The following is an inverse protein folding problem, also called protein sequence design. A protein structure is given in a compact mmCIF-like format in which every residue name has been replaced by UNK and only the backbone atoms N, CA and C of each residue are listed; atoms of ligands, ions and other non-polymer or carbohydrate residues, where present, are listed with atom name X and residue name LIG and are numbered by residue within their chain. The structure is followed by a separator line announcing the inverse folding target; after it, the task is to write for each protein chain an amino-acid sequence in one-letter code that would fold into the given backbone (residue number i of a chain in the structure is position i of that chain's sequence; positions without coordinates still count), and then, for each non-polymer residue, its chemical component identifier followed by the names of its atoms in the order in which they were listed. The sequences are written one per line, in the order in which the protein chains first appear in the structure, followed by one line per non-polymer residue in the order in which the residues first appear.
data_IF_070717796639
#
_entry.id   IF_070717796639
#
_cell.length_a   1.000
_cell.length_b   1.000
_cell.length_c   1.000
_cell.angle_alpha   90.00
_cell.angle_beta   90.00
_cell.angle_gamma   90.00
#
_symmetry.space_group_name_H-M   'P 1'
#
loop_
_entity.id
_entity.type
_entity.pdbx_description
1 polymer ?
#
# COMPACT_ATOMS: atom_id res chain seq x y z
N UNK A 1 -8.09 4.59 -23.93
CA UNK A 1 -8.64 5.41 -25.15
C UNK A 1 -7.12 5.22 -25.62
N UNK A 2 -6.88 5.33 -26.88
CA UNK A 2 -5.78 5.81 -27.57
C UNK A 2 -5.57 7.41 -27.65
N UNK A 3 -4.66 8.32 -26.85
CA UNK A 3 -4.56 9.26 -27.18
C UNK A 3 -4.19 9.89 -28.59
N UNK A 4 -4.77 10.95 -29.23
CA UNK A 4 -4.24 11.81 -30.60
C UNK A 4 -3.05 11.85 -30.75
N UNK A 5 -2.34 11.82 -29.71
CA UNK A 5 -0.49 12.10 -30.16
C UNK A 5 -0.13 10.75 -30.86
N UNK A 6 -0.99 9.71 -30.60
CA UNK A 6 -0.09 8.33 -30.84
C UNK A 6 1.35 7.94 -30.27
N UNK A 7 1.42 8.52 -29.20
CA UNK A 7 2.46 8.67 -28.30
C UNK A 7 2.54 7.17 -27.20
N UNK A 8 1.29 6.87 -26.99
CA UNK A 8 0.99 5.94 -25.79
C UNK A 8 -0.16 5.08 -26.22
N UNK A 9 -0.93 3.68 -25.89
CA UNK A 9 -1.70 3.03 -26.70
C UNK A 9 -2.65 3.56 -25.22
N UNK A 10 -2.80 3.58 -24.18
CA UNK A 10 -3.54 3.99 -22.69
C UNK A 10 -2.93 5.63 -22.09
N UNK A 11 -4.26 6.30 -21.99
CA UNK A 11 -3.48 7.58 -21.19
C UNK A 11 -4.42 7.59 -20.38
N UNK A 12 -3.68 7.44 -18.55
CA UNK A 12 -5.14 7.77 -17.86
C UNK A 12 -4.36 9.29 -17.05
N UNK A 13 -5.32 9.96 -16.88
CA UNK A 13 -5.31 11.52 -16.56
C UNK A 13 -6.05 11.51 -14.91
N UNK A 14 -5.85 11.63 -13.82
CA UNK A 14 -6.53 11.74 -12.72
C UNK A 14 -6.04 12.98 -11.77
N UNK A 15 -6.89 13.48 -12.00
CA UNK A 15 -6.56 15.13 -10.67
C UNK A 15 -7.94 14.81 -9.47
N UNK A 16 -7.76 14.66 -8.44
CA UNK A 16 -8.58 15.18 -7.64
C UNK A 16 -8.29 16.77 -7.06
N UNK A 17 -9.46 17.22 -6.11
CA UNK A 17 -9.58 18.18 -5.19
C UNK A 17 -8.82 17.25 -3.69
N UNK A 18 -8.56 17.74 -2.58
CA UNK A 18 -8.53 17.49 -1.43
C UNK A 18 -9.92 16.99 -0.35
N UNK A 19 -9.85 15.66 0.11
CA UNK A 19 -10.98 15.18 0.20
C UNK A 19 -10.84 14.64 1.62
N UNK A 20 -11.90 15.39 2.40
CA UNK A 20 -11.66 14.91 4.22
C UNK A 20 -12.45 13.21 4.54
N UNK A 21 -11.87 12.54 4.84
CA UNK A 21 -12.46 11.09 5.31
C UNK A 21 -12.67 11.06 6.63
N UNK A 22 -13.95 11.21 7.09
CA UNK A 22 -14.43 10.75 8.54
C UNK A 22 -14.83 9.30 9.23
N UNK A 23 -14.07 8.52 9.83
CA UNK A 23 -14.31 7.21 9.90
C UNK A 23 -15.33 7.52 10.32
N UNK A 24 -16.65 6.13 10.12
CA UNK A 24 -18.05 5.98 10.77
C UNK A 24 -17.58 4.72 11.19
N UNK A 25 -17.75 4.01 12.57
CA UNK A 25 -18.10 2.87 12.29
C UNK A 25 -19.03 1.98 12.22
N UNK A 26 -20.40 2.54 12.24
CA UNK A 26 -21.45 2.43 12.13
C UNK A 26 -21.80 1.96 10.06
N UNK A 27 -21.19 3.29 9.53
CA UNK A 27 -21.24 2.91 8.26
C UNK A 27 -20.05 2.04 7.32
N UNK A 28 -18.83 1.49 8.35
CA UNK A 28 -17.75 0.61 7.90
C UNK A 28 -18.66 -0.83 8.50
N UNK A 29 -19.27 -0.93 9.58
CA UNK A 29 -20.02 -2.14 9.87
C UNK A 29 -20.90 -2.48 8.84
N UNK A 30 -21.75 -1.74 8.80
CA UNK A 30 -22.82 -2.13 7.86
C UNK A 30 -22.17 -2.01 6.16
N UNK A 31 -20.93 -1.18 5.76
CA UNK A 31 -20.25 -1.86 4.16
C UNK A 31 -19.74 -3.35 4.16
N UNK A 32 -19.28 -3.26 5.57
CA UNK A 32 -18.58 -4.72 5.46
C UNK A 32 -19.47 -5.84 5.70
N UNK A 33 -20.78 -5.82 6.52
CA UNK A 33 -22.07 -6.69 5.84
C UNK A 33 -22.18 -7.15 4.53
N UNK A 34 -22.39 -6.20 3.84
CA UNK A 34 -23.34 -5.83 2.95
C UNK A 34 -22.29 -7.03 1.95
N UNK A 35 -20.46 -6.43 2.22
CA UNK A 35 -19.52 -7.21 1.14
C UNK A 35 -19.18 -8.68 1.55
N UNK A 36 -19.59 -8.86 2.82
CA UNK A 36 -19.97 -10.58 3.01
C UNK A 36 -20.75 -11.06 2.26
N UNK A 37 -19.61 -12.02 1.91
CA UNK A 37 -20.74 -13.04 1.33
C UNK A 37 -21.30 -13.91 1.91
N UNK A 38 -22.85 -14.19 1.49
CA UNK A 38 -23.25 -15.27 2.20
C UNK A 38 -23.35 -16.90 1.76
N UNK A 39 -22.89 -17.50 2.76
CA UNK A 39 -21.76 -18.49 3.05
C UNK A 39 -22.30 -19.14 1.96
N UNK A 40 -23.29 -19.86 1.33
CA UNK A 40 -23.96 -20.39 0.11
C UNK A 40 -24.02 -19.98 -0.85
N UNK A 41 -22.62 -19.72 -1.70
CA UNK A 41 -22.68 -20.17 -3.05
C UNK A 41 -21.18 -20.39 -3.52
N UNK A 42 -21.14 -21.65 -4.30
CA UNK A 42 -20.34 -22.01 -5.55
C UNK A 42 -18.78 -21.14 -5.98
N UNK A 43 -18.12 -22.45 -4.81
CA UNK A 43 -16.63 -21.75 -4.93
C UNK A 43 -15.97 -22.76 -6.09
N UNK A 44 -17.02 -23.64 -6.51
CA UNK A 44 -16.80 -25.20 -7.52
C UNK A 44 -16.67 -23.83 -8.77
N UNK A 45 -17.86 -23.22 -8.84
CA UNK A 45 -17.50 -22.32 -10.71
C UNK A 45 -16.64 -21.67 -10.81
N UNK A 46 -15.90 -21.05 -9.53
CA UNK A 46 -14.85 -19.91 -9.99
C UNK A 46 -13.31 -21.07 -9.48
N UNK A 47 -13.54 -21.93 -9.50
CA UNK A 47 -12.29 -23.50 -9.11
C UNK A 47 -12.58 -23.50 -10.66
N UNK A 48 -13.26 -24.13 -11.66
CA UNK A 48 -13.21 -24.43 -12.94
C UNK A 48 -13.32 -23.35 -13.94
N UNK A 49 -13.29 -22.37 -13.56
CA UNK A 49 -13.18 -20.83 -14.36
C UNK A 49 -10.80 -20.83 -14.05
N UNK A 50 -10.64 -20.97 -13.08
CA UNK A 50 -9.45 -20.84 -13.09
C UNK A 50 -8.67 -22.00 -13.21
N UNK A 51 -9.13 -23.12 -12.88
CA UNK A 51 -8.41 -24.52 -13.55
C UNK A 51 -8.90 -24.46 -14.98
N UNK A 52 -9.31 -23.74 -16.10
CA UNK A 52 -9.74 -23.88 -17.32
C UNK A 52 -8.26 -22.23 -17.48
N UNK A 53 -8.30 -21.35 -17.27
CA UNK A 53 -7.04 -20.42 -17.06
C UNK A 53 -5.71 -20.70 -16.51
N UNK A 54 -5.40 -22.02 -16.35
CA UNK A 54 -4.17 -22.47 -15.48
C UNK A 54 -3.78 -23.45 -16.30
N UNK A 55 -4.34 -24.46 -17.33
CA UNK A 55 -4.03 -25.49 -17.76
C UNK A 55 -3.74 -24.51 -19.54
N UNK A 56 -4.38 -23.58 -19.92
CA UNK A 56 -3.80 -22.41 -20.93
C UNK A 56 -2.69 -21.87 -20.62
N UNK A 57 -2.22 -21.85 -19.16
CA UNK A 57 -0.83 -21.50 -18.94
C UNK A 57 0.70 -22.87 -18.73
N UNK A 58 0.22 -23.22 -19.33
CA UNK A 58 1.27 -24.51 -19.11
C UNK A 58 2.53 -24.99 -20.79
N UNK A 59 1.56 -23.97 -21.53
CA UNK A 59 2.19 -24.65 -23.02
C UNK A 59 2.42 -23.20 -23.79
N UNK A 60 3.28 -22.58 -22.85
CA UNK A 60 4.22 -21.34 -24.08
C UNK A 60 5.51 -21.02 -23.79
N UNK A 61 5.87 -21.89 -23.80
CA UNK A 61 7.85 -21.93 -24.11
C UNK A 61 8.42 -21.68 -25.46
N UNK A 62 9.06 -20.56 -25.02
CA UNK A 62 10.32 -20.18 -26.40
C UNK A 62 9.47 -18.93 -27.40
N UNK A 63 8.33 -18.85 -26.94
CA UNK A 63 7.42 -17.44 -27.74
C UNK A 63 7.06 -16.29 -27.19
N UNK A 64 7.91 -16.03 -25.96
CA UNK A 64 7.59 -15.62 -24.98
C UNK A 64 8.06 -13.60 -25.23
N UNK A 65 9.51 -13.76 -26.38
CA UNK A 65 9.76 -12.87 -26.66
C UNK A 65 8.76 -11.69 -27.30
N UNK A 66 8.64 -13.10 -28.49
CA UNK A 66 7.99 -12.59 -29.73
C UNK A 66 6.22 -11.59 -28.73
N UNK A 67 5.86 -12.80 -27.76
CA UNK A 67 4.82 -12.68 -27.36
C UNK A 67 4.13 -11.14 -26.45
N UNK A 68 5.60 -10.81 -25.49
CA UNK A 68 5.48 -9.95 -25.23
C UNK A 68 5.82 -8.65 -25.52
N UNK A 69 6.37 -8.96 -26.98
CA UNK A 69 6.44 -7.74 -28.16
C UNK A 69 5.60 -7.12 -28.90
N UNK A 70 4.37 -8.49 -28.67
CA UNK A 70 2.97 -8.50 -29.33
C UNK A 70 1.98 -7.35 -28.56
N UNK A 71 1.84 -8.02 -27.24
CA UNK A 71 0.96 -7.80 -26.35
C UNK A 71 1.52 -6.55 -25.72
N UNK A 72 2.54 -5.93 -25.86
CA UNK A 72 2.82 -5.10 -24.68
C UNK A 72 1.74 -3.58 -25.69
N UNK A 73 1.36 -3.26 -24.17
CA UNK A 73 0.51 -1.84 -23.80
C UNK A 73 1.21 -1.15 -23.82
N UNK A 74 1.42 0.09 -24.06
CA UNK A 74 1.76 1.45 -23.19
C UNK A 74 1.47 2.45 -22.87
N UNK A 75 1.08 1.99 -21.49
CA UNK A 75 0.18 2.86 -20.32
C UNK A 75 1.26 4.12 -20.23
N UNK A 76 0.77 5.67 -20.41
CA UNK A 76 0.66 6.61 -19.96
C UNK A 76 -0.04 6.84 -18.28
N UNK A 77 0.09 7.23 -16.75
CA UNK A 77 -0.25 7.30 -16.00
C UNK A 77 0.26 8.87 -15.38
N UNK A 78 -0.40 9.72 -15.31
CA UNK A 78 -0.39 10.52 -14.44
C UNK A 78 -1.44 11.38 -13.32
N UNK A 79 -1.36 11.21 -12.48
CA UNK A 79 -2.40 10.45 -11.74
C UNK A 79 -1.62 11.70 -10.12
N UNK A 80 -2.63 12.72 -10.22
CA UNK A 80 -2.43 13.89 -8.90
C UNK A 80 -3.69 13.59 -8.09
N UNK A 81 -3.23 13.18 -6.84
CA UNK A 81 -3.89 12.95 -6.00
C UNK A 81 -3.92 13.94 -4.82
N UNK A 82 -4.57 14.71 -4.58
CA UNK A 82 -4.59 15.83 -3.38
C UNK A 82 -5.14 15.18 -2.16
N UNK A 83 -4.32 14.36 -1.50
CA UNK A 83 -4.25 13.32 -0.58
C UNK A 83 -5.13 13.82 -0.07
N UNK A 84 -6.45 12.88 0.93
CA UNK A 84 -7.33 13.01 1.81
C UNK A 84 -6.53 13.02 3.16
N UNK A 85 -6.98 13.77 4.01
CA UNK A 85 -6.91 13.40 5.50
C UNK A 85 -8.09 12.71 5.58
N UNK A 86 -7.47 11.51 6.85
CA UNK A 86 -8.87 10.56 7.63
C UNK A 86 -8.71 11.02 8.79
N UNK A 87 -9.55 11.21 9.08
CA UNK A 87 -10.06 11.03 10.71
C UNK A 87 -10.99 10.34 11.48
N UNK A 88 -10.32 9.89 12.42
CA UNK A 88 -10.45 8.68 13.35
C UNK A 88 -11.00 9.21 14.48
N UNK A 89 -12.05 9.65 14.70
CA UNK A 89 -12.51 9.82 15.95
C UNK A 89 -12.86 8.51 17.51
N UNK A 90 -12.14 8.48 18.20
CA UNK A 90 -12.42 8.00 19.48
C UNK A 90 -14.21 7.41 19.61
N UNK A 91 -14.33 6.19 19.67
CA UNK A 91 -15.40 5.70 20.10
C UNK A 91 -16.03 5.17 18.82
N UNK A 92 -15.63 5.75 17.55
CA UNK A 92 -16.27 5.02 16.08
C UNK A 92 -16.96 5.85 15.34
N UNK A 93 -17.24 7.59 16.15
CA UNK A 93 -18.04 8.41 15.89
C UNK A 93 -17.86 9.54 15.99
N UNK A 94 -17.81 10.67 15.22
CA UNK A 94 -17.57 12.27 15.10
C UNK A 94 -18.30 13.17 15.86
N UNK A 95 -18.41 13.71 16.75
CA UNK A 95 -19.22 14.73 17.28
C UNK A 95 -17.97 16.12 17.05
N UNK A 96 -17.25 15.66 17.33
CA UNK A 96 -16.23 17.25 17.09
C UNK A 96 -15.19 17.67 18.49
N UNK A 97 -15.93 16.80 19.50
CA UNK A 97 -15.18 16.93 20.82
C UNK A 97 -14.70 15.62 21.33
N UNK A 98 -14.04 14.59 20.48
CA UNK A 98 -13.57 13.02 20.80
C UNK A 98 -12.28 13.48 20.51
N UNK A 99 -11.07 12.65 20.81
CA UNK A 99 -10.01 12.82 21.35
C UNK A 99 -9.65 11.80 19.38
N UNK A 100 -8.96 12.56 18.66
CA UNK A 100 -8.99 12.18 17.32
C UNK A 100 -7.83 11.61 16.41
N UNK A 101 -7.59 10.72 15.67
CA UNK A 101 -6.34 10.52 15.01
C UNK A 101 -6.35 10.72 13.93
N UNK A 102 -5.94 11.84 13.52
CA UNK A 102 -5.70 12.24 12.19
C UNK A 102 -4.68 12.13 10.90
N UNK A 103 -4.71 11.65 10.23
CA UNK A 103 -3.57 11.04 9.18
C UNK A 103 -3.72 12.17 7.90
N UNK A 104 -2.90 13.17 7.87
CA UNK A 104 -2.94 13.41 6.47
C UNK A 104 -1.50 12.67 5.55
N UNK A 105 -2.57 12.37 4.44
CA UNK A 105 -1.56 11.77 3.45
C UNK A 105 -1.21 12.87 2.44
N UNK A 106 -1.37 14.05 2.82
CA UNK A 106 -0.50 15.35 1.98
C UNK A 106 -0.55 15.38 0.25
N UNK A 107 0.10 15.04 -0.51
CA UNK A 107 0.21 14.91 -1.85
C UNK A 107 0.83 13.72 -2.64
N UNK A 108 0.05 13.52 -3.23
CA UNK A 108 -0.12 11.85 -3.51
C UNK A 108 0.65 12.23 -5.75
N UNK A 109 1.53 12.03 -6.06
CA UNK A 109 2.32 12.00 -7.56
C UNK A 109 2.50 10.98 -7.96
N UNK A 110 1.68 10.36 -8.46
CA UNK A 110 1.86 9.31 -9.98
C UNK A 110 2.07 9.45 -10.93
N UNK A 111 3.48 9.57 -11.47
CA UNK A 111 3.52 9.61 -13.31
C UNK A 111 4.68 8.85 -14.10
N UNK A 112 4.16 8.81 -15.10
CA UNK A 112 5.02 6.97 -16.53
C UNK A 112 6.48 8.62 -16.25
N UNK A 113 7.47 8.18 -16.47
CA UNK A 113 8.56 8.94 -16.54
C UNK A 113 9.38 8.06 -17.52
N UNK A 114 10.35 8.58 -18.22
CA UNK A 114 11.74 7.74 -19.09
C UNK A 114 11.14 7.60 -20.98
N UNK A 115 11.90 7.20 -21.69
CA UNK A 115 11.89 6.89 -22.92
C UNK A 115 10.99 5.25 -23.34
N UNK A 116 9.75 5.31 -23.20
CA UNK A 116 9.17 3.66 -23.47
C UNK A 116 9.45 3.46 -25.19
N UNK A 117 9.59 1.97 -25.23
CA UNK A 117 10.14 1.24 -26.33
C UNK A 117 8.91 1.40 -26.88
N UNK A 118 8.38 1.81 -28.14
CA UNK A 118 6.88 1.53 -28.65
C UNK A 118 7.53 0.08 -29.38
N UNK A 119 6.24 -0.78 -29.51
CA UNK A 119 6.11 -1.95 -30.41
C UNK A 119 7.24 -1.86 -31.65
N UNK A 120 7.22 -0.29 -32.19
CA UNK A 120 7.53 -0.23 -33.50
C UNK A 120 9.03 -0.25 -33.27
N UNK A 121 9.21 0.07 -32.26
CA UNK A 121 11.36 0.11 -32.14
C UNK A 121 11.42 -1.34 -31.70
N UNK A 122 11.04 -2.18 -31.15
CA UNK A 122 11.09 -3.29 -31.07
C UNK A 122 11.05 -4.49 -32.22
N UNK A 123 10.16 -3.87 -32.92
CA UNK A 123 10.16 -4.54 -34.42
C UNK A 123 11.21 -4.31 -35.02
N UNK A 124 11.42 -3.08 -35.12
CA UNK A 124 12.52 -2.62 -36.04
C UNK A 124 13.91 -3.16 -35.80
N UNK A 125 14.17 -3.42 -34.13
CA UNK A 125 15.60 -3.96 -33.47
C UNK A 125 15.33 -5.55 -33.86
N UNK A 126 14.23 -6.34 -34.19
CA UNK A 126 14.17 -7.43 -34.93
C UNK A 126 14.22 -7.50 -36.00
N UNK A 127 13.75 -7.13 -36.85
CA UNK A 127 13.95 -6.82 -38.37
C UNK A 127 15.47 -6.63 -39.17
N UNK A 128 16.61 -5.83 -37.64
CA UNK A 128 17.31 -5.18 -38.11
C UNK A 128 18.83 -6.46 -37.89
N UNK A 129 18.29 -7.73 -37.18
CA UNK A 129 18.58 -8.72 -36.91
C UNK A 129 19.46 -8.69 -36.09
N UNK A 130 19.22 -7.96 -34.62
CA UNK A 130 19.66 -7.62 -33.53
C UNK A 130 19.83 -8.98 -32.43
N UNK A 131 21.10 -9.71 -32.04
CA UNK A 131 21.36 -10.55 -31.18
C UNK A 131 20.06 -10.32 -30.23
N UNK A 132 19.29 -11.87 -29.28
CA UNK A 132 18.68 -11.83 -28.47
C UNK A 132 18.60 -10.63 -27.11
N UNK A 133 20.11 -11.01 -27.04
CA UNK A 133 20.56 -10.20 -25.77
C UNK A 133 20.74 -8.87 -25.68
N UNK A 134 20.63 -8.56 -26.89
CA UNK A 134 20.79 -6.68 -27.22
C UNK A 134 18.90 -6.63 -27.34
N UNK A 135 17.96 -7.00 -27.79
CA UNK A 135 16.91 -6.91 -27.31
C UNK A 135 16.45 -6.40 -25.73
N UNK A 136 17.04 -7.90 -25.53
CA UNK A 136 16.39 -8.39 -24.09
C UNK A 136 17.18 -6.65 -22.81
N UNK A 137 18.41 -6.50 -23.43
CA UNK A 137 19.10 -5.06 -22.56
C UNK A 137 18.02 -4.09 -22.72
N UNK A 138 17.52 -4.08 -24.40
CA UNK A 138 16.81 -2.73 -24.47
C UNK A 138 15.79 -2.58 -24.09
N UNK A 139 14.57 -4.14 -23.74
CA UNK A 139 13.61 -3.88 -22.91
C UNK A 139 13.60 -3.63 -21.81
N UNK A 140 14.97 -3.99 -20.98
CA UNK A 140 15.21 -4.05 -19.14
C UNK A 140 15.52 -2.57 -19.09
N UNK A 141 16.32 -1.34 -20.19
CA UNK A 141 16.63 -0.39 -20.35
C UNK A 141 15.39 0.53 -20.29
N UNK A 142 14.34 -0.22 -20.48
CA UNK A 142 12.80 1.14 -21.23
C UNK A 142 11.93 0.25 -20.47
N UNK A 143 11.89 -0.48 -19.45
CA UNK A 143 11.24 -0.95 -18.63
C UNK A 143 9.92 0.55 -18.46
N UNK A 144 8.86 -0.17 -17.72
CA UNK A 144 7.65 0.73 -17.65
C UNK A 144 8.15 1.74 -16.20
N UNK A 145 9.19 2.67 -15.97
CA UNK A 145 9.32 3.49 -14.72
C UNK A 145 7.86 4.58 -14.48
N UNK A 146 7.49 4.29 -13.58
CA UNK A 146 6.94 5.03 -12.49
C UNK A 146 7.14 5.89 -11.57
N UNK A 147 7.20 7.39 -11.40
CA UNK A 147 7.48 7.87 -10.61
C UNK A 147 6.69 7.94 -9.08
N UNK A 148 6.28 7.74 -7.95
CA UNK A 148 5.39 8.02 -6.96
C UNK A 148 6.55 8.94 -6.00
N UNK A 149 5.48 10.27 -5.60
CA UNK A 149 6.16 11.14 -5.08
C UNK A 149 4.71 11.25 -4.16
N UNK A 150 5.12 11.32 -2.72
CA UNK A 150 4.55 11.52 -1.32
C UNK A 150 5.12 12.63 -0.68
N UNK A 151 4.08 13.84 -0.97
CA UNK A 151 4.59 15.05 -0.01
C UNK A 151 4.03 15.07 1.42
N UNK A 152 4.72 15.62 2.01
CA UNK A 152 3.72 16.39 3.78
C UNK A 152 2.84 15.03 3.90
N UNK A 153 3.28 13.62 4.31
CA UNK A 153 2.78 13.00 5.24
C UNK A 153 2.69 12.94 6.51
N UNK A 154 1.47 13.85 7.34
CA UNK A 154 1.64 13.65 8.85
C UNK A 154 1.00 12.89 9.88
N UNK A 155 0.92 12.21 10.80
CA UNK A 155 0.20 12.00 11.58
C UNK A 155 0.18 12.27 13.45
N UNK A 156 -1.35 12.98 13.46
CA UNK A 156 -1.32 13.66 14.82
C UNK A 156 -2.48 12.68 15.10
N UNK A 157 -2.44 12.72 16.74
CA UNK A 157 -2.87 12.32 17.73
C UNK A 157 -3.89 13.43 18.61
N UNK A 158 -4.89 14.04 18.41
CA UNK A 158 -5.29 15.26 19.24
C UNK A 158 -6.33 15.17 20.22
N UNK A 159 -6.12 15.51 21.02
CA UNK A 159 -7.05 15.94 22.47
C UNK A 159 -8.48 16.86 21.89
N UNK A 160 -9.82 16.61 22.18
CA UNK A 160 -10.55 17.71 22.42
C UNK A 160 -10.77 19.30 22.41
N UNK A 161 -9.73 19.63 23.16
CA UNK A 161 -9.01 20.86 23.14
C UNK A 161 -8.35 21.61 22.32
N UNK A 162 -7.77 20.71 21.63
CA UNK A 162 -6.52 20.46 20.54
C UNK A 162 -7.09 21.06 18.94
N UNK A 163 -6.25 22.58 18.93
CA UNK A 163 -6.82 22.64 17.22
C UNK A 163 -5.81 21.83 16.57
N UNK A 164 -5.94 20.51 15.63
CA UNK A 164 -5.32 19.67 14.79
C UNK A 164 -5.15 19.89 13.44
N UNK A 165 -6.44 21.10 13.45
CA UNK A 165 -6.90 21.61 11.91
C UNK A 165 -5.82 22.45 11.49
N UNK A 166 -5.41 23.52 12.61
CA UNK A 166 -4.12 24.52 12.40
C UNK A 166 -3.07 23.47 12.37
N UNK A 167 -2.78 22.86 13.29
CA UNK A 167 -1.43 22.37 13.03
C UNK A 167 -0.82 21.70 11.72
N UNK A 168 -2.00 21.08 11.17
CA UNK A 168 -2.31 19.73 9.75
C UNK A 168 -1.60 20.57 8.70
N UNK A 169 -2.79 22.54 8.58
CA UNK A 169 -2.41 23.48 7.86
C UNK A 169 -1.02 23.89 8.17
N UNK A 170 -0.50 24.57 8.91
CA UNK A 170 0.72 25.17 9.44
C UNK A 170 1.75 24.07 8.89
N UNK A 171 2.09 22.72 8.94
CA UNK A 171 2.91 22.00 8.93
C UNK A 171 4.53 21.53 9.75
N UNK A 172 3.68 22.84 10.96
CA UNK A 172 4.77 23.15 11.94
C UNK A 172 4.86 21.27 12.66
N UNK A 173 5.80 21.04 13.12
CA UNK A 173 6.33 19.80 14.26
C UNK A 173 5.27 20.27 15.57
N UNK A 174 4.26 20.00 16.01
CA UNK A 174 3.60 20.18 17.06
C UNK A 174 4.17 19.08 18.40
N UNK A 175 3.33 19.26 19.07
CA UNK A 175 3.56 17.93 20.53
C UNK A 175 2.48 16.86 20.47
N UNK A 176 1.42 17.28 18.90
CA UNK A 176 0.06 16.40 18.77
C UNK A 176 0.64 15.19 17.57
N UNK A 177 1.68 15.46 17.20
CA UNK A 177 2.61 15.05 15.82
C UNK A 177 2.60 13.61 16.68
N UNK A 178 2.46 12.40 15.91
CA UNK A 178 3.11 11.12 16.03
C UNK A 178 4.01 11.15 14.81
N UNK A 179 4.00 11.29 13.66
CA UNK A 179 4.32 11.78 12.92
C UNK A 179 4.45 12.88 12.32
N UNK A 180 5.74 13.69 12.48
CA UNK A 180 6.07 14.74 11.96
C UNK A 180 6.06 14.58 9.83
N UNK A 181 5.99 16.03 9.53
CA UNK A 181 6.03 16.03 7.67
C UNK A 181 7.11 14.94 7.31
N UNK A 182 6.35 14.53 6.19
CA UNK A 182 7.07 13.63 5.41
C UNK A 182 6.96 13.44 4.20
N UNK A 183 7.95 13.71 3.55
CA UNK A 183 8.09 13.40 1.80
C UNK A 183 9.21 12.33 1.45
N UNK A 184 8.58 11.41 1.11
CA UNK A 184 9.02 10.33 0.45
C UNK A 184 9.19 9.90 -1.46
N UNK A 185 9.93 9.83 -2.02
CA UNK A 185 9.61 9.26 -3.51
C UNK A 185 10.28 7.90 -4.02
N UNK A 186 9.75 7.58 -4.41
CA UNK A 186 10.48 6.51 -5.18
C UNK A 186 9.86 6.15 -6.50
N UNK A 187 10.91 4.99 -7.16
CA UNK A 187 10.59 4.61 -8.66
C UNK A 187 9.86 3.22 -8.53
N UNK A 188 9.27 2.89 -8.94
CA UNK A 188 8.77 1.73 -9.44
C UNK A 188 8.85 1.49 -11.70
N UNK A 189 9.82 0.31 -11.25
CA UNK A 189 10.26 0.01 -12.30
C UNK A 189 9.30 -1.20 -12.47
N UNK A 190 8.56 -1.65 -13.24
CA UNK A 190 7.86 -2.71 -13.71
C UNK A 190 8.66 -3.63 -15.10
N UNK A 191 8.42 -4.78 -15.38
CA UNK A 191 9.15 -5.36 -16.09
C UNK A 191 8.22 -5.48 -17.46
N UNK A 192 8.41 -5.70 -18.30
CA UNK A 192 7.78 -5.72 -19.69
C UNK A 192 7.61 -7.49 -19.82
N UNK A 193 8.57 -8.20 -19.91
CA UNK A 193 8.29 -9.25 -19.90
C UNK A 193 8.12 -9.78 -18.70
N UNK A 194 6.75 -10.69 -18.15
CA UNK A 194 6.32 -11.06 -17.39
C UNK A 194 5.90 -12.39 -17.14
N UNK A 195 6.92 -13.44 -17.85
CA UNK A 195 6.50 -14.68 -18.28
C UNK A 195 8.16 -15.20 -18.39
N UNK A 196 9.12 -14.43 -17.68
CA UNK A 196 10.82 -14.91 -17.88
C UNK A 196 10.46 -15.10 -15.95
N UNK A 197 10.93 -16.59 -15.35
CA UNK A 197 10.88 -16.47 -13.94
C UNK A 197 11.95 -16.49 -13.93
N UNK A 198 13.05 -15.87 -14.81
CA UNK A 198 14.68 -15.38 -13.99
C UNK A 198 14.28 -13.82 -13.83
N UNK A 199 13.40 -13.08 -14.81
CA UNK A 199 13.52 -11.78 -14.44
C UNK A 199 11.77 -10.66 -12.86
N UNK A 200 12.83 -10.25 -12.48
CA UNK A 200 11.78 -9.44 -11.49
C UNK A 200 10.24 -9.03 -12.01
N UNK A 201 9.25 -9.29 -11.74
CA UNK A 201 8.18 -8.61 -11.89
C UNK A 201 8.46 -7.02 -12.03
N UNK A 202 9.13 -6.47 -11.29
CA UNK A 202 8.99 -5.06 -10.95
C UNK A 202 10.52 -4.84 -10.12
N UNK A 203 10.87 -3.58 -9.66
CA UNK A 203 11.97 -3.11 -8.73
C UNK A 203 11.47 -1.62 -8.47
N UNK A 204 11.75 -1.54 -7.13
CA UNK A 204 10.75 -0.56 -6.77
C UNK A 204 12.71 0.30 -5.74
N UNK A 205 12.82 1.51 -6.01
CA UNK A 205 14.23 2.31 -5.86
C UNK A 205 13.84 3.18 -5.18
N UNK A 206 14.58 4.30 -4.36
CA UNK A 206 13.78 5.42 -3.83
C UNK A 206 14.54 5.99 -2.78
N UNK A 207 14.55 7.23 -2.02
CA UNK A 207 15.43 7.30 -0.91
C UNK A 207 14.36 7.82 -0.20
N UNK A 208 14.90 7.31 1.38
CA UNK A 208 13.94 7.48 2.40
C UNK A 208 14.43 8.17 3.05
N UNK A 209 14.17 9.81 3.19
CA UNK A 209 14.50 10.85 4.40
C UNK A 209 14.31 9.98 5.47
N UNK A 210 14.92 11.32 6.56
CA UNK A 210 14.74 11.47 8.05
C UNK A 210 13.32 11.05 8.58
N UNK A 211 12.52 9.87 9.32
CA UNK A 211 11.40 9.86 9.73
C UNK A 211 11.35 10.05 11.13
N UNK A 212 11.13 11.19 11.15
CA UNK A 212 10.65 11.63 12.49
C UNK A 212 9.07 11.67 12.96
N UNK A 213 9.64 10.13 14.06
CA UNK A 213 8.46 9.68 14.60
C UNK A 213 8.47 10.31 16.66
N UNK A 214 7.32 10.96 17.11
CA UNK A 214 7.09 11.45 18.28
C UNK A 214 6.69 10.41 19.17
N UNK A 215 6.58 9.74 19.54
CA UNK A 215 5.54 9.32 20.79
C UNK A 215 5.61 9.69 22.33
N UNK A 216 5.11 10.65 22.71
CA UNK A 216 4.54 10.66 24.25
C UNK A 216 3.87 9.51 24.69
N UNK A 217 4.43 8.95 26.24
CA UNK A 217 3.38 8.21 26.61
C UNK A 217 1.70 8.51 26.92
N UNK A 218 1.42 9.94 26.92
CA UNK A 218 -0.13 10.37 26.58
C UNK A 218 -0.59 9.46 25.35
N UNK A 219 0.34 10.67 24.43
CA UNK A 219 -0.17 9.58 23.10
C UNK A 219 -0.28 8.13 22.59
N UNK A 220 0.94 7.69 23.03
CA UNK A 220 0.35 6.08 23.28
C UNK A 220 -0.86 5.92 23.42
N UNK A 221 -0.92 6.31 24.81
CA UNK A 221 -2.07 5.32 25.55
C UNK A 221 -3.37 5.83 24.94
N UNK A 222 -3.59 7.10 24.51
CA UNK A 222 -4.72 7.32 23.98
C UNK A 222 -4.80 6.81 22.40
N UNK A 223 -3.78 6.45 21.52
CA UNK A 223 -3.93 5.46 20.24
C UNK A 223 -4.22 4.17 20.87
N UNK A 224 -3.99 3.34 21.91
CA UNK A 224 -4.19 2.37 21.88
C UNK A 224 -5.60 2.05 22.20
N UNK A 225 -6.21 3.13 23.48
CA UNK A 225 -7.60 3.75 23.92
C UNK A 225 -8.47 3.81 22.49
N UNK A 226 -8.31 4.62 21.76
CA UNK A 226 -8.74 4.71 20.42
C UNK A 226 -9.02 3.49 19.14
N UNK A 227 -7.69 2.91 19.40
CA UNK A 227 -7.91 1.57 18.71
C UNK A 227 -8.80 0.60 19.25
N UNK A 228 -8.88 -0.11 20.47
CA UNK A 228 -9.42 -0.61 20.88
C UNK A 228 -11.37 0.08 21.47
N UNK A 229 -11.56 1.41 21.22
CA UNK A 229 -12.77 2.15 21.18
C UNK A 229 -13.87 1.70 19.80
N UNK A 230 -12.86 1.33 19.20
CA UNK A 230 -13.18 0.90 17.57
C UNK A 230 -14.12 -0.26 17.49
N UNK A 231 -15.44 -0.37 17.69
CA UNK A 231 -15.87 -2.04 17.73
C UNK A 231 -15.75 -2.22 16.08
N UNK A 232 -15.00 -3.35 16.00
CA UNK A 232 -14.55 -4.00 14.98
C UNK A 232 -15.63 -4.47 13.94
N UNK A 233 -15.87 -4.96 12.70
CA UNK A 233 -16.88 -5.72 12.47
C UNK A 233 -15.75 -7.29 12.70
N UNK A 234 -16.64 -8.16 13.63
CA UNK A 234 -16.04 -9.71 13.93
C UNK A 234 -16.48 -10.27 12.50
N UNK A 235 -15.30 -10.25 12.36
CA UNK A 235 -14.83 -11.69 11.50
C UNK A 235 -15.36 -13.03 12.27
N UNK A 236 -16.30 -13.76 12.04
CA UNK A 236 -17.12 -14.74 12.13
C UNK A 236 -15.54 -15.75 12.05
N UNK A 237 -14.49 -15.60 12.53
CA UNK A 237 -13.63 -17.16 12.64
C UNK A 237 -14.18 -18.44 12.88
N UNK A 238 -14.65 -18.66 12.13
CA UNK A 238 -15.36 -20.05 12.41
C UNK A 238 -13.83 -20.51 13.00
N UNK A 239 -13.72 -20.92 14.35
CA UNK A 239 -12.47 -20.95 15.21
C UNK A 239 -12.53 -22.89 14.97
N UNK A 240 -11.98 -23.10 13.64
CA UNK A 240 -11.16 -24.38 13.67
C UNK A 240 -9.75 -24.28 14.63
N UNK A 241 -9.73 -25.27 15.78
CA UNK A 241 -8.76 -25.35 16.52
C UNK A 241 -7.09 -24.60 16.06
N UNK A 242 -6.91 -23.45 16.33
CA UNK A 242 -5.42 -23.14 16.56
C UNK A 242 -5.06 -23.43 18.05
N UNK A 243 -4.08 -24.11 18.25
CA UNK A 243 -3.69 -24.28 19.84
C UNK A 243 -2.96 -22.84 20.16
N UNK A 244 -3.52 -22.74 21.27
CA UNK A 244 -2.58 -21.17 21.62
C UNK A 244 -1.23 -21.20 21.97
N UNK A 245 -0.10 -20.88 21.17
CA UNK A 245 0.78 -20.29 21.61
C UNK A 245 0.51 -19.60 22.29
N UNK A 246 1.22 -20.00 23.66
CA UNK A 246 0.89 -18.75 25.24
C UNK A 246 2.05 -18.18 25.15
N UNK A 247 2.28 -16.97 24.69
CA UNK A 247 3.47 -15.82 24.77
C UNK A 247 2.95 -15.20 26.12
N UNK A 248 2.66 -15.94 27.64
CA UNK A 248 2.86 -15.72 28.86
C UNK A 248 4.06 -15.70 29.72
N UNK A 249 5.09 -17.07 28.70
CA UNK A 249 6.14 -17.27 30.07
C UNK A 249 7.52 -16.26 30.00
N UNK A 250 7.35 -14.96 29.78
CA UNK A 250 8.36 -14.71 29.57
C UNK A 250 8.78 -13.59 31.36
N UNK A 251 7.85 -13.46 31.67
CA UNK A 251 7.91 -12.64 33.20
C UNK A 251 7.76 -13.14 34.37
N UNK A 252 7.43 -14.24 34.10
CA UNK A 252 7.91 -15.23 35.34
C UNK A 252 9.34 -15.71 35.65
N UNK A 253 10.13 -15.75 34.40
CA UNK A 253 12.21 -16.03 35.03
C UNK A 253 12.22 -14.86 35.96
N UNK A 254 12.17 -13.68 35.40
CA UNK A 254 12.58 -12.50 36.09
C UNK A 254 11.99 -12.67 38.19
N UNK A 255 10.74 -13.17 38.17
CA UNK A 255 10.34 -13.01 39.80
C UNK A 255 11.07 -14.37 40.56
N UNK A 256 11.27 -15.57 39.68
CA UNK A 256 12.13 -16.80 40.40
C UNK A 256 13.33 -16.57 40.59
N UNK A 257 14.36 -15.93 39.71
CA UNK A 257 15.54 -15.64 40.20
C UNK A 257 15.91 -14.20 41.26
N UNK A 258 14.37 -13.76 41.40
CA UNK A 258 14.89 -12.54 42.78
C UNK A 258 14.26 -13.66 44.20
N UNK A 259 13.55 -14.45 44.34
CA UNK A 259 13.40 -14.70 45.09
C UNK A 259 14.57 -15.98 46.08
N UNK A 260 15.32 -16.46 45.32
CA UNK A 260 16.06 -17.30 45.70
C UNK A 260 17.80 -16.98 46.13
N UNK A 261 17.83 -15.68 45.80
CA UNK A 261 18.80 -14.69 46.53
C UNK A 261 18.96 -14.67 47.67
N UNK A 262 17.46 -14.63 48.70
CA UNK A 262 17.63 -13.85 50.32
C UNK A 262 17.45 -15.30 51.36
N UNK A 263 17.43 -16.54 50.68
CA UNK A 263 17.50 -17.46 51.25
C UNK A 263 18.89 -18.30 51.52
N UNK A 264 20.03 -17.55 51.55
CA UNK A 264 21.53 -18.42 51.28
C UNK A 264 22.33 -17.20 52.46
N UNK A 265 21.60 -16.24 53.32
CA UNK A 265 22.69 -16.16 54.40
C UNK A 265 21.73 -15.64 55.80
N UNK A 266 21.91 -17.19 56.68
CA UNK A 266 21.71 -16.67 57.58
C UNK A 266 22.40 -18.14 58.28
#
# INVERSE_FOLDING_TARGET
MNPIDESCDQRIDVSTQPLKITYDAETINKVVEIFKLPSDTSLDQIQIAAENRLNKMKEMTTTGLAHAIDKQICLNVNIDIQAPYIIIPYGGKYTGSENVLVANLGHLKIFSFGKRSSTADLKRLHEEGKTQTEIMEHLVKHAYDFKLEFKNLQILMAQSDENWDAAIKNSMSTDMHLLNPLSISFTYSKCVISDDPKLPHGKVKGQLPSIDVKLSEARILMLFSLIFSITWPSSEVQSNEIEAITVCKQLDLINCVYSDRKRTTQ
#
